data_IF_515186017693
#
_entry.id   IF_515186017693
#
_cell.length_a   1.000
_cell.length_b   1.000
_cell.length_c   1.000
_cell.angle_alpha   90.00
_cell.angle_beta   90.00
_cell.angle_gamma   90.00
#
_symmetry.space_group_name_H-M   'P 1'
#
loop_
_entity.id
_entity.type
_entity.pdbx_description
1 polymer ?
#
# COMPACT_ATOMS: atom_id res chain seq x y z
N UNK A 1 35.83 52.77 13.59
CA UNK A 1 35.48 52.34 12.40
C UNK A 1 34.74 50.59 12.84
N UNK A 2 33.08 50.84 13.50
CA UNK A 2 32.48 50.07 13.44
C UNK A 2 31.97 48.84 12.64
N UNK A 3 32.92 47.76 12.01
CA UNK A 3 32.17 47.15 10.85
C UNK A 3 30.85 46.42 11.57
N UNK A 4 29.46 46.18 11.35
CA UNK A 4 28.48 45.74 11.13
C UNK A 4 28.25 44.34 10.58
N UNK A 5 28.16 43.18 10.85
CA UNK A 5 28.70 42.05 10.49
C UNK A 5 26.84 41.89 9.60
N UNK A 6 26.39 42.18 8.62
CA UNK A 6 24.96 41.65 8.38
C UNK A 6 25.02 40.15 8.29
N UNK A 7 24.36 38.89 8.99
CA UNK A 7 24.28 38.30 8.87
C UNK A 7 22.74 37.87 7.96
N UNK A 8 22.98 37.25 7.00
CA UNK A 8 21.89 36.49 6.23
C UNK A 8 21.36 35.82 6.47
N UNK A 9 19.90 35.43 6.64
CA UNK A 9 19.07 34.07 7.36
C UNK A 9 19.38 33.16 6.29
N UNK A 10 19.92 31.87 6.53
CA UNK A 10 20.34 30.74 5.83
C UNK A 10 18.36 29.97 6.20
N UNK A 11 17.90 29.88 4.60
CA UNK A 11 16.70 29.05 4.69
C UNK A 11 17.27 27.34 4.62
N UNK A 12 16.75 26.59 5.75
CA UNK A 12 16.82 25.79 6.01
C UNK A 12 15.90 24.83 5.09
N UNK A 13 15.88 24.32 4.14
CA UNK A 13 15.14 23.43 3.96
C UNK A 13 14.96 22.03 4.26
N UNK A 14 13.92 21.44 5.12
CA UNK A 14 13.75 20.60 6.07
C UNK A 14 13.61 19.27 4.76
N UNK A 15 14.57 18.21 4.86
CA UNK A 15 15.06 16.88 3.59
C UNK A 15 13.03 16.34 3.86
N UNK A 16 12.90 16.42 2.95
CA UNK A 16 12.07 15.68 2.43
C UNK A 16 12.43 13.81 3.47
N UNK A 17 11.11 13.44 3.89
CA UNK A 17 11.53 12.44 4.68
C UNK A 17 11.68 11.51 3.42
N UNK A 18 12.42 10.34 3.72
CA UNK A 18 13.12 9.11 3.10
C UNK A 18 11.59 8.46 2.58
N UNK A 19 11.41 8.04 1.92
CA UNK A 19 10.23 7.27 1.19
C UNK A 19 9.97 5.92 2.01
N UNK A 20 8.73 6.10 3.09
CA UNK A 20 8.73 5.12 3.96
C UNK A 20 9.25 4.03 3.68
N UNK A 21 9.58 3.12 4.04
CA UNK A 21 10.17 1.60 3.94
C UNK A 21 9.02 1.02 3.49
N UNK A 22 8.79 0.08 1.91
CA UNK A 22 8.01 -0.74 1.22
C UNK A 22 7.01 -1.16 2.52
N UNK A 23 5.32 -0.44 3.04
CA UNK A 23 5.06 -0.83 3.82
C UNK A 23 3.96 -1.71 3.53
N UNK A 24 4.16 -2.42 2.27
CA UNK A 24 3.28 -3.93 1.61
C UNK A 24 2.48 -3.61 1.63
N UNK A 25 1.49 -4.39 1.09
CA UNK A 25 -0.01 -4.13 0.50
C UNK A 25 -0.84 -3.83 1.64
N UNK A 26 -0.02 -3.79 3.26
CA UNK A 26 -1.40 -3.40 4.01
C UNK A 26 -1.95 -1.99 4.15
N UNK A 27 -0.85 -1.01 3.97
CA UNK A 27 -1.92 0.65 3.81
C UNK A 27 -2.69 0.68 2.80
N UNK A 28 -2.85 -0.23 1.79
CA UNK A 28 -4.45 -0.44 0.99
C UNK A 28 -5.86 -0.47 1.41
N UNK A 29 -5.88 -1.63 2.64
CA UNK A 29 -6.66 -1.49 3.38
C UNK A 29 -6.35 -0.85 4.85
N UNK A 30 -5.37 -0.44 5.73
CA UNK A 30 -5.14 -0.23 6.66
C UNK A 30 -4.45 1.24 6.88
N UNK A 31 -4.88 2.27 6.13
CA UNK A 31 -4.46 3.30 6.05
C UNK A 31 -4.64 4.29 7.47
N UNK A 32 -5.88 4.36 7.48
CA UNK A 32 -6.33 4.95 8.90
C UNK A 32 -6.28 4.55 10.45
N UNK A 33 -5.61 2.69 10.39
CA UNK A 33 -5.65 2.37 11.52
C UNK A 33 -3.74 2.83 11.92
N UNK A 34 -2.91 2.69 10.80
CA UNK A 34 -1.68 2.80 11.15
C UNK A 34 -1.16 3.96 10.97
N UNK A 35 -2.36 5.44 10.21
CA UNK A 35 -1.32 6.43 10.74
C UNK A 35 -1.69 7.35 11.47
N UNK A 36 -0.67 7.80 12.23
CA UNK A 36 -0.63 8.79 13.01
C UNK A 36 -0.91 10.07 12.41
N UNK A 37 -2.49 10.39 12.19
CA UNK A 37 -2.51 11.83 11.13
C UNK A 37 -1.83 13.00 11.91
N UNK A 38 -1.54 12.94 13.24
CA UNK A 38 -1.05 13.81 13.54
C UNK A 38 0.56 13.78 13.36
N UNK A 39 1.37 13.50 13.17
CA UNK A 39 2.33 13.03 13.00
C UNK A 39 3.08 12.78 11.56
N UNK A 40 2.21 12.25 10.94
CA UNK A 40 2.40 11.48 9.41
C UNK A 40 3.32 10.37 9.39
N UNK A 41 3.34 9.76 10.84
CA UNK A 41 4.25 8.60 11.13
C UNK A 41 3.32 7.51 11.25
N UNK A 42 3.58 6.42 10.57
CA UNK A 42 2.86 4.65 10.92
C UNK A 42 3.52 4.73 12.38
N UNK A 43 2.73 4.10 12.97
CA UNK A 43 3.41 3.55 14.44
C UNK A 43 4.38 2.59 14.66
N UNK A 44 4.92 2.41 13.76
CA UNK A 44 6.60 2.23 13.98
C UNK A 44 7.61 3.62 14.32
N UNK A 45 7.75 2.77 15.39
CA UNK A 45 8.95 3.59 16.30
C UNK A 45 10.08 3.97 15.31
N UNK A 46 10.31 5.54 15.03
CA UNK A 46 11.24 6.05 13.67
C UNK A 46 12.29 4.89 14.17
N UNK A 47 13.10 4.29 14.93
CA UNK A 47 14.67 3.86 15.05
C UNK A 47 15.07 2.57 13.99
N UNK A 48 14.08 1.73 13.30
CA UNK A 48 14.56 1.49 12.22
C UNK A 48 13.79 0.85 11.12
N UNK A 49 14.14 1.16 9.83
CA UNK A 49 13.33 1.22 8.30
C UNK A 49 12.41 -0.38 8.48
N UNK A 50 11.39 -0.51 9.65
CA UNK A 50 10.25 -1.99 9.78
C UNK A 50 9.46 -1.11 8.61
N UNK A 51 8.98 -2.52 8.37
CA UNK A 51 7.29 -2.79 7.73
C UNK A 51 6.38 -3.51 8.67
N UNK A 52 4.90 -3.31 8.39
CA UNK A 52 4.47 -3.59 9.26
C UNK A 52 4.20 -5.15 9.88
N UNK A 53 4.60 -6.02 9.04
CA UNK A 53 5.20 -7.26 9.29
C UNK A 53 6.46 -7.69 10.37
N UNK A 54 6.85 -6.76 10.57
CA UNK A 54 8.18 -7.25 11.40
C UNK A 54 7.43 -6.55 12.56
N UNK A 55 6.57 -6.26 12.97
CA UNK A 55 5.77 -6.26 14.16
C UNK A 55 4.77 -6.78 14.42
N UNK A 56 3.91 -7.13 13.81
CA UNK A 56 2.17 -7.31 13.25
C UNK A 56 2.55 -9.05 12.73
N UNK A 57 3.76 -9.62 11.68
CA UNK A 57 3.26 -10.75 11.41
C UNK A 57 2.99 -10.79 9.82
N UNK A 58 2.09 -11.95 9.61
CA UNK A 58 1.93 -11.85 8.01
C UNK A 58 2.51 -12.18 7.01
N UNK A 59 1.78 -12.12 5.60
CA UNK A 59 2.64 -12.44 4.70
C UNK A 59 2.67 -11.37 3.41
N UNK A 60 4.00 -10.82 3.95
CA UNK A 60 4.01 -9.60 2.91
C UNK A 60 3.46 -9.56 1.31
N UNK A 61 4.00 -10.92 0.91
CA UNK A 61 4.05 -10.88 -0.72
C UNK A 61 2.70 -11.35 -1.15
N UNK A 62 1.77 -12.00 -0.23
CA UNK A 62 0.14 -12.06 -0.13
C UNK A 62 -0.50 -11.46 -1.46
N UNK A 63 -1.18 -11.99 -2.36
CA UNK A 63 -1.91 -11.32 -3.33
C UNK A 63 -3.61 -11.60 -2.91
N UNK A 64 -3.72 -11.84 -1.52
CA UNK A 64 -5.20 -12.14 -1.15
C UNK A 64 -5.18 -12.25 0.61
N UNK A 65 -6.42 -11.27 1.16
CA UNK A 65 -6.62 -10.55 2.21
C UNK A 65 -6.35 -11.94 3.54
N UNK A 66 -6.76 -12.73 2.84
CA UNK A 66 -6.92 -14.49 4.13
C UNK A 66 -5.45 -15.01 4.34
N UNK A 67 -4.50 -14.79 3.28
CA UNK A 67 -3.00 -15.22 3.17
C UNK A 67 -1.98 -13.90 3.80
N UNK A 68 -2.87 -12.59 3.90
CA UNK A 68 -1.69 -11.52 4.37
C UNK A 68 -2.08 -11.67 5.52
N UNK A 69 -3.14 -11.77 6.37
CA UNK A 69 -3.53 -12.31 7.55
C UNK A 69 -2.75 -13.29 8.07
N UNK A 70 -2.43 -14.39 7.70
CA UNK A 70 -1.63 -15.76 8.37
C UNK A 70 -0.79 -15.30 9.24
N UNK A 71 -0.94 -15.91 10.86
CA UNK A 71 0.10 -15.10 11.60
C UNK A 71 0.32 -14.01 12.09
N UNK A 72 -0.61 -13.02 11.63
CA UNK A 72 -0.79 -11.52 11.74
C UNK A 72 -1.23 -11.46 13.23
N UNK A 73 -0.78 -10.86 14.56
CA UNK A 73 -1.17 -10.13 14.92
C UNK A 73 -1.52 -8.71 14.90
N UNK A 74 -3.20 -8.31 15.73
CA UNK A 74 -2.96 -7.28 15.46
C UNK A 74 -2.83 -6.02 16.61
N UNK A 75 -2.47 -6.57 17.34
CA UNK A 75 -1.43 -5.64 18.42
C UNK A 75 0.01 -6.36 18.82
N UNK A 76 1.21 -5.85 18.55
CA UNK A 76 2.63 -6.21 18.38
C UNK A 76 2.94 -7.05 20.06
N UNK A 77 2.12 -6.47 21.30
CA UNK A 77 2.28 -7.01 22.49
C UNK A 77 0.63 -7.58 22.54
N UNK A 78 0.52 -9.09 23.00
CA UNK A 78 -0.51 -9.31 23.27
C UNK A 78 -0.48 -10.27 24.42
N UNK A 79 -1.37 -10.57 25.55
CA UNK A 79 -1.07 -10.82 26.91
C UNK A 79 -0.04 -10.68 27.55
N UNK A 80 0.73 -9.41 27.52
CA UNK A 80 2.03 -9.12 28.01
C UNK A 80 3.49 -9.93 27.65
N UNK A 81 2.91 -10.47 25.66
CA UNK A 81 4.11 -11.16 25.47
C UNK A 81 4.47 -9.72 24.35
N UNK A 82 6.03 -9.51 24.77
CA UNK A 82 7.05 -8.62 24.13
C UNK A 82 8.15 -9.79 23.36
N UNK A 83 8.12 -10.84 22.90
CA UNK A 83 9.19 -11.76 22.30
C UNK A 83 9.27 -10.77 21.22
N UNK A 84 8.64 -10.17 20.39
CA UNK A 84 8.48 -9.53 18.97
C UNK A 84 9.40 -8.07 19.83
N UNK A 85 9.57 -7.65 20.56
CA UNK A 85 10.24 -6.20 20.87
C UNK A 85 11.42 -7.03 20.96
N UNK A 86 12.04 -7.88 21.62
CA UNK A 86 13.27 -8.53 22.02
C UNK A 86 13.86 -9.04 20.96
N UNK A 87 13.64 -9.56 19.80
CA UNK A 87 14.38 -9.97 18.39
C UNK A 87 15.13 -8.52 17.97
N UNK A 88 14.71 -7.36 18.21
CA UNK A 88 15.40 -6.33 17.80
C UNK A 88 16.29 -5.61 19.07
N UNK A 89 15.36 -5.44 20.08
CA UNK A 89 16.13 -4.71 21.64
C UNK A 89 16.15 -5.60 22.58
N UNK A 90 16.72 -6.48 22.71
CA UNK A 90 16.90 -7.57 23.91
C UNK A 90 17.09 -7.09 25.51
N UNK A 91 17.73 -5.95 25.54
CA UNK A 91 18.44 -5.12 26.60
C UNK A 91 17.50 -4.33 27.03
N UNK A 92 17.32 -4.14 26.03
CA UNK A 92 15.96 -2.55 26.51
C UNK A 92 14.37 -2.20 26.31
N UNK A 93 13.99 -3.85 25.90
CA UNK A 93 13.07 -4.40 25.30
C UNK A 93 11.55 -3.66 26.53
N UNK A 94 12.00 -3.72 27.91
CA UNK A 94 10.93 -3.46 28.32
C UNK A 94 10.62 -1.68 28.72
N UNK A 95 12.08 -0.89 28.84
CA UNK A 95 11.69 0.62 28.64
C UNK A 95 10.72 0.93 27.31
N UNK A 96 11.67 0.05 26.29
CA UNK A 96 11.10 0.45 24.87
C UNK A 96 9.54 0.26 24.68
N UNK A 97 8.72 -1.25 25.35
CA UNK A 97 7.75 -0.98 25.19
C UNK A 97 6.51 -0.29 25.64
N UNK A 98 7.01 0.20 27.39
CA UNK A 98 6.45 0.94 28.12
C UNK A 98 6.24 2.62 27.09
N UNK A 99 7.31 2.84 26.21
CA UNK A 99 7.67 4.36 25.82
C UNK A 99 6.28 3.58 24.26
N UNK A 100 6.64 2.27 24.07
CA UNK A 100 5.68 2.19 22.77
C UNK A 100 4.28 2.23 22.99
N UNK A 101 3.41 1.67 24.42
CA UNK A 101 2.23 1.55 25.00
C UNK A 101 1.67 2.93 25.15
N UNK A 102 2.79 4.08 25.82
CA UNK A 102 2.63 5.45 25.70
C UNK A 102 1.99 6.27 24.92
N UNK A 103 2.80 5.76 23.53
CA UNK A 103 2.87 6.36 22.00
C UNK A 103 1.88 5.93 21.30
N UNK A 104 1.34 4.98 21.59
CA UNK A 104 0.32 4.36 20.59
C UNK A 104 -1.29 4.51 21.18
N UNK A 105 -1.01 4.22 22.58
CA UNK A 105 -2.30 4.83 23.12
C UNK A 105 -2.73 3.64 23.47
N UNK A 106 -2.60 2.44 23.76
CA UNK A 106 -3.57 1.07 23.29
C UNK A 106 -3.47 0.11 24.29
N UNK A 107 -4.04 1.21 25.52
CA UNK A 107 -4.21 0.79 27.35
C UNK A 107 -5.15 -0.52 26.97
N UNK A 108 -6.44 -0.68 26.17
CA UNK A 108 -6.94 -1.52 26.08
C UNK A 108 -6.97 -2.26 24.66
N UNK A 109 -6.21 -3.31 24.70
CA UNK A 109 -6.09 -4.31 23.22
C UNK A 109 -7.45 -4.59 23.19
N UNK A 110 -8.55 -4.73 22.03
CA UNK A 110 -9.39 -5.49 21.53
C UNK A 110 -8.88 -6.64 20.78
N UNK A 111 -8.62 -7.45 21.88
CA UNK A 111 -8.19 -8.84 20.87
C UNK A 111 -9.06 -9.43 19.66
N UNK A 112 -9.29 -9.14 18.44
CA UNK A 112 -10.01 -9.55 17.32
C UNK A 112 -9.11 -11.01 17.12
N UNK A 113 -10.40 -12.16 17.25
CA UNK A 113 -9.94 -13.64 17.54
C UNK A 113 -8.90 -13.92 15.73
N UNK A 114 -7.90 -14.85 16.28
CA UNK A 114 -7.00 -15.47 15.27
C UNK A 114 -7.87 -16.14 14.48
N UNK A 115 -8.14 -15.04 12.79
CA UNK A 115 -8.13 -16.16 11.72
C UNK A 115 -7.93 -17.02 11.53
N UNK A 116 -8.11 -18.24 11.81
CA UNK A 116 -8.24 -20.00 11.70
C UNK A 116 -8.52 -19.84 10.21
N UNK A 117 -7.64 -20.35 9.15
CA UNK A 117 -8.29 -19.86 7.68
C UNK A 117 -8.69 -21.33 7.74
N UNK A 118 -10.28 -21.14 7.35
CA UNK A 118 -11.10 -23.18 7.27
C UNK A 118 -10.00 -24.06 6.30
N UNK A 119 -9.33 -25.38 6.80
CA UNK A 119 -8.94 -25.78 5.90
C UNK A 119 -9.63 -26.58 4.72
N UNK A 120 -9.36 -25.55 3.39
CA UNK A 120 -10.16 -26.04 1.95
C UNK A 120 -10.59 -27.69 2.35
N UNK A 121 -11.20 -28.14 2.57
CA UNK A 121 -12.33 -29.57 2.48
C UNK A 121 -11.99 -30.10 0.86
N UNK A 122 -11.10 -30.99 0.87
CA UNK A 122 -11.23 -31.29 -0.20
C UNK A 122 -12.10 -31.17 -1.21
N UNK A 123 -12.65 -30.50 -1.96
CA UNK A 123 -13.57 -30.59 -3.27
C UNK A 123 -12.83 -31.07 -4.20
N UNK A 124 -12.75 -32.41 -4.09
CA UNK A 124 -13.31 -33.09 -4.92
C UNK A 124 -14.81 -32.86 -6.36
N UNK A 125 -14.45 -32.62 -7.15
CA UNK A 125 -15.12 -32.80 -8.46
C UNK A 125 -16.31 -31.38 -8.65
N UNK A 126 -15.83 -30.29 -9.50
CA UNK A 126 -16.84 -29.83 -10.25
C UNK A 126 -16.94 -28.31 -9.95
N UNK A 127 -15.82 -27.30 -10.09
CA UNK A 127 -16.58 -25.81 -10.27
C UNK A 127 -16.62 -25.70 -11.38
N UNK A 128 -17.46 -24.91 -11.85
CA UNK A 128 -17.63 -24.52 -13.18
C UNK A 128 -16.32 -24.01 -13.65
N UNK A 129 -15.50 -23.92 -14.24
CA UNK A 129 -13.90 -22.67 -14.49
C UNK A 129 -15.18 -21.77 -15.45
N UNK A 130 -15.04 -20.82 -14.72
CA UNK A 130 -15.92 -19.68 -15.22
C UNK A 130 -14.41 -18.56 -15.49
N UNK A 131 -14.40 -18.95 -16.97
CA UNK A 131 -12.64 -18.58 -17.36
C UNK A 131 -12.88 -17.05 -17.25
N UNK A 132 -11.74 -16.47 -16.89
CA UNK A 132 -11.17 -15.25 -16.58
C UNK A 132 -10.56 -14.54 -17.64
N UNK A 133 -11.05 -15.03 -18.84
CA UNK A 133 -11.26 -14.52 -20.25
C UNK A 133 -12.06 -13.95 -20.81
N UNK A 134 -13.71 -13.81 -20.16
CA UNK A 134 -14.17 -13.18 -20.39
C UNK A 134 -14.97 -11.28 -19.74
N UNK A 135 -13.64 -11.43 -18.73
CA UNK A 135 -14.04 -10.23 -18.57
C UNK A 135 -12.84 -8.98 -19.14
N UNK A 136 -11.79 -9.70 -19.33
CA UNK A 136 -10.79 -9.46 -20.43
C UNK A 136 -11.70 -8.60 -21.78
N UNK A 137 -12.08 -9.50 -22.21
CA UNK A 137 -13.28 -9.77 -23.52
C UNK A 137 -13.95 -8.16 -23.26
N UNK A 138 -14.23 -7.71 -22.00
CA UNK A 138 -15.26 -6.22 -22.05
C UNK A 138 -14.33 -4.82 -21.94
N UNK A 139 -13.23 -5.02 -21.56
CA UNK A 139 -12.51 -4.23 -21.23
C UNK A 139 -11.13 -3.65 -22.98
N UNK A 140 -11.74 -4.51 -23.86
CA UNK A 140 -11.14 -4.65 -24.95
C UNK A 140 -12.07 -3.76 -25.70
N UNK A 141 -13.34 -4.29 -25.49
CA UNK A 141 -14.61 -3.57 -26.85
C UNK A 141 -14.46 -2.32 -26.90
N UNK A 142 -13.80 -1.33 -25.91
CA UNK A 142 -13.83 0.12 -25.93
C UNK A 142 -12.37 0.86 -26.47
N UNK A 143 -11.41 -0.32 -26.77
CA UNK A 143 -10.29 -0.06 -27.43
C UNK A 143 -10.45 -0.50 -29.21
N UNK A 144 -11.29 -1.63 -29.29
CA UNK A 144 -11.28 -1.66 -30.59
C UNK A 144 -12.72 -0.65 -31.58
N UNK A 145 -13.60 -0.01 -30.39
CA UNK A 145 -14.55 1.08 -30.79
C UNK A 145 -13.85 2.20 -31.32
N UNK A 146 -12.54 2.60 -30.35
CA UNK A 146 -11.54 3.76 -30.18
C UNK A 146 -11.01 3.57 -31.98
N UNK A 147 -10.35 3.02 -32.15
CA UNK A 147 -9.79 2.21 -33.19
C UNK A 147 -10.72 2.79 -34.63
N UNK A 148 -11.47 1.56 -34.66
CA UNK A 148 -12.33 1.57 -35.75
C UNK A 148 -13.13 3.08 -36.07
N UNK A 149 -13.34 4.03 -34.88
CA UNK A 149 -13.94 5.15 -35.30
C UNK A 149 -12.65 6.29 -35.64
N UNK A 150 -11.29 6.41 -35.34
CA UNK A 150 -10.32 6.74 -35.98
C UNK A 150 -10.09 6.75 -37.07
N UNK A 151 -10.15 5.27 -37.41
CA UNK A 151 -9.67 4.89 -39.05
C UNK A 151 -11.19 5.17 -39.93
N UNK A 152 -11.96 5.12 -39.67
CA UNK A 152 -13.54 5.86 -40.22
C UNK A 152 -13.01 7.13 -40.30
N UNK A 153 -12.84 7.73 -39.75
CA UNK A 153 -12.51 9.28 -39.78
C UNK A 153 -11.75 9.69 -40.73
N UNK A 154 -10.52 9.20 -40.27
CA UNK A 154 -9.53 9.10 -41.19
C UNK A 154 -9.57 8.93 -42.68
N UNK A 155 -10.09 7.86 -43.40
CA UNK A 155 -10.98 7.37 -44.33
C UNK A 155 -11.63 8.27 -44.93
N UNK A 156 -12.74 9.30 -44.39
CA UNK A 156 -13.75 9.98 -44.58
C UNK A 156 -12.63 10.90 -44.95
N UNK A 157 -11.47 11.65 -44.23
CA UNK A 157 -11.10 12.85 -44.78
C UNK A 157 -10.36 12.68 -46.14
N UNK A 158 -10.15 11.39 -46.10
CA UNK A 158 -9.33 10.67 -47.48
C UNK A 158 -10.04 10.69 -48.56
N UNK A 159 -11.31 10.16 -48.68
CA UNK A 159 -11.66 10.51 -49.80
C UNK A 159 -12.60 11.45 -50.12
N UNK A 160 -12.60 12.61 -49.11
CA UNK A 160 -12.83 14.22 -49.23
C UNK A 160 -12.12 14.44 -49.95
N UNK A 161 -11.26 14.66 -49.71
CA UNK A 161 -9.85 15.15 -49.80
C UNK A 161 -9.76 14.69 -51.67
N UNK A 162 -9.62 13.38 -50.94
CA UNK A 162 -9.45 13.15 -52.67
C UNK A 162 -10.37 13.34 -54.01
N UNK A 163 -11.75 13.61 -53.59
CA UNK A 163 -12.69 14.06 -54.39
C UNK A 163 -12.63 15.83 -54.63
N UNK A 164 -12.33 16.31 -53.80
CA UNK A 164 -11.86 17.79 -53.86
C UNK A 164 -11.40 18.35 -55.13
N UNK A 165 -9.73 16.91 -54.72
CA UNK A 165 -8.44 17.23 -55.44
C UNK A 165 -9.08 16.72 -56.97
N UNK A 166 -9.80 15.87 -57.20
CA UNK A 166 -10.44 15.62 -58.43
C UNK A 166 -11.11 16.74 -59.25
N UNK A 167 -12.43 17.28 -58.44
CA UNK A 167 -13.09 18.37 -59.01
C UNK A 167 -12.32 19.45 -59.22
N UNK A 168 -11.13 20.16 -59.16
CA UNK A 168 -10.17 21.08 -59.07
C UNK A 168 -9.18 20.77 -60.21
N UNK A 169 -9.18 19.68 -61.14
CA UNK A 169 -8.99 19.77 -62.24
C UNK A 169 -10.03 19.41 -63.61
#
# INVERSE_FOLDING_TARGET
MLIAILSMPTIVYADDPDPPPNQGKCITCHEDLYLLHDTGNWFCLREAPMSCVDCHGGNPLATTQELAHVDRAAHPVINEDISKCQECHPEECTERVQIFDQTAGISEVMVAMPYTPKATAKISSEIPVESREDQNAWLNIWEILSILLLASTALGAYILHKRRVRTRK
#
